data_IF_409602399061
#
_entry.id   IF_409602399061
#
_cell.length_a   1.000
_cell.length_b   1.000
_cell.length_c   1.000
_cell.angle_alpha   90.00
_cell.angle_beta   90.00
_cell.angle_gamma   90.00
#
_symmetry.space_group_name_H-M   'P 1'
#
loop_
_entity.id
_entity.type
_entity.pdbx_description
1 polymer ?
#
# COMPACT_ATOMS: atom_id res chain seq x y z
N UNK A 1 -0.86 -12.44 24.26
CA UNK A 1 -2.20 -11.94 23.31
C UNK A 1 -3.66 -11.99 23.55
N UNK A 2 -4.62 -11.15 23.50
CA UNK A 2 -6.10 -11.52 23.76
C UNK A 2 -7.23 -10.97 22.40
N UNK A 3 -7.69 -11.41 22.04
CA UNK A 3 -8.44 -11.54 20.98
C UNK A 3 -10.37 -12.11 20.90
N UNK A 4 -10.81 -11.94 20.03
CA UNK A 4 -12.21 -12.38 19.76
C UNK A 4 -12.18 -13.02 18.47
N UNK A 5 -12.88 -14.39 18.11
CA UNK A 5 -12.64 -15.46 17.20
C UNK A 5 -13.71 -14.36 16.30
N UNK A 6 -14.68 -14.00 16.77
CA UNK A 6 -15.20 -13.07 16.13
C UNK A 6 -14.83 -11.86 15.53
N UNK A 7 -14.08 -11.66 16.05
CA UNK A 7 -13.18 -10.17 15.31
C UNK A 7 -12.06 -10.95 14.24
N UNK A 8 -11.34 -11.36 14.49
CA UNK A 8 -10.51 -12.61 13.55
C UNK A 8 -11.07 -12.46 12.40
N UNK A 9 -12.55 -13.67 12.50
CA UNK A 9 -13.34 -13.44 11.64
C UNK A 9 -13.94 -12.83 11.03
N UNK A 10 -14.53 -11.43 11.43
CA UNK A 10 -14.67 -10.30 10.78
C UNK A 10 -13.58 -9.61 10.24
N UNK A 11 -12.59 -9.33 10.86
CA UNK A 11 -11.47 -8.75 9.67
C UNK A 11 -11.64 -9.58 8.39
N UNK A 12 -11.16 -10.67 8.56
CA UNK A 12 -10.93 -11.65 7.09
C UNK A 12 -12.62 -11.46 6.14
N UNK A 13 -13.70 -11.35 7.01
CA UNK A 13 -14.46 -11.25 5.95
C UNK A 13 -15.43 -12.98 5.87
N UNK A 14 -14.62 -13.83 6.21
CA UNK A 14 -15.31 -14.96 5.72
C UNK A 14 -15.14 -15.99 7.40
N UNK A 15 -15.76 -16.87 7.41
CA UNK A 15 -15.91 -17.95 8.66
C UNK A 15 -15.02 -18.91 8.70
N UNK A 16 -13.36 -18.89 9.59
CA UNK A 16 -13.21 -19.76 9.54
C UNK A 16 -13.26 -20.50 10.62
N UNK A 17 -13.33 -21.86 10.63
CA UNK A 17 -13.69 -23.09 11.41
C UNK A 17 -12.47 -22.65 12.96
N UNK A 18 -12.92 -22.40 14.07
CA UNK A 18 -12.34 -22.40 14.93
C UNK A 18 -11.06 -23.25 15.53
N UNK A 19 -11.34 -24.87 14.95
CA UNK A 19 -10.34 -25.62 15.13
C UNK A 19 -9.18 -25.68 13.53
N UNK A 20 -9.37 -25.39 12.97
CA UNK A 20 -8.62 -24.46 12.06
C UNK A 20 -7.42 -23.87 12.22
N UNK A 21 -8.10 -22.50 13.01
CA UNK A 21 -7.44 -21.27 13.39
C UNK A 21 -6.90 -21.85 14.36
N UNK A 22 -6.71 -22.61 15.53
CA UNK A 22 -6.39 -23.24 16.94
C UNK A 22 -4.91 -23.73 15.90
N UNK A 23 -5.28 -24.68 14.80
CA UNK A 23 -4.46 -25.77 14.19
C UNK A 23 -3.53 -24.98 13.33
N UNK A 24 -3.47 -23.52 12.52
CA UNK A 24 -3.00 -22.88 12.10
C UNK A 24 -2.09 -22.39 13.45
N UNK A 25 -2.83 -21.57 14.23
CA UNK A 25 -1.72 -20.77 15.30
C UNK A 25 -0.83 -22.23 15.75
N UNK A 26 -1.31 -23.17 16.13
CA UNK A 26 -0.43 -24.03 16.99
C UNK A 26 0.68 -24.10 15.73
N UNK A 27 0.54 -24.45 14.26
CA UNK A 27 1.89 -24.69 13.67
C UNK A 27 2.70 -23.94 13.66
N UNK A 28 2.34 -22.39 13.99
CA UNK A 28 3.20 -21.19 13.93
C UNK A 28 3.91 -21.13 15.30
N UNK A 29 3.90 -22.18 16.24
CA UNK A 29 4.34 -21.64 17.59
C UNK A 29 3.69 -20.77 18.34
N UNK A 30 2.21 -19.87 18.04
CA UNK A 30 1.55 -19.50 19.24
C UNK A 30 0.89 -20.81 19.87
N UNK A 31 0.97 -20.18 21.13
CA UNK A 31 0.41 -21.63 21.82
C UNK A 31 -1.53 -20.54 22.23
N UNK A 32 -2.23 -21.27 21.66
CA UNK A 32 -3.91 -20.50 21.18
C UNK A 32 -4.49 -22.09 22.48
N UNK A 33 -4.95 -20.76 23.50
CA UNK A 33 -5.88 -21.37 24.35
C UNK A 33 -7.54 -20.45 23.87
N UNK A 34 -8.35 -21.20 23.28
CA UNK A 34 -9.67 -20.79 23.23
C UNK A 34 -10.89 -21.20 24.34
N UNK A 35 -11.61 -20.22 24.62
CA UNK A 35 -12.63 -20.54 25.62
C UNK A 35 -13.95 -20.18 24.77
N UNK A 36 -14.50 -20.32 23.48
CA UNK A 36 -15.42 -19.95 23.39
C UNK A 36 -15.00 -19.14 22.12
N UNK A 37 -15.71 -17.77 22.38
CA UNK A 37 -15.19 -16.88 21.15
C UNK A 37 -13.85 -16.12 21.79
N UNK A 38 -13.46 -16.45 23.36
CA UNK A 38 -12.16 -16.02 23.54
C UNK A 38 -10.81 -16.82 23.06
N UNK A 39 -10.00 -16.17 22.40
CA UNK A 39 -9.07 -16.66 21.81
C UNK A 39 -7.70 -15.55 22.85
N UNK A 40 -6.85 -16.53 23.60
CA UNK A 40 -5.41 -16.28 24.00
C UNK A 40 -4.36 -16.66 23.17
N UNK A 41 -3.44 -16.09 23.08
CA UNK A 41 -2.31 -16.72 22.69
C UNK A 41 -1.06 -16.57 23.14
N UNK A 42 0.57 -16.88 23.24
CA UNK A 42 1.35 -16.75 23.25
C UNK A 42 2.21 -16.36 22.34
N UNK A 43 2.35 -15.32 22.47
CA UNK A 43 3.49 -14.31 21.05
C UNK A 43 4.46 -14.86 21.57
N UNK A 44 5.80 -15.86 20.30
CA UNK A 44 6.93 -15.82 20.04
C UNK A 44 7.36 -14.75 20.26
N UNK A 45 8.94 -15.04 20.79
CA UNK A 45 9.62 -13.65 21.49
C UNK A 45 10.01 -13.55 19.95
N UNK A 46 10.42 -14.19 19.01
CA UNK A 46 10.97 -13.53 17.98
C UNK A 46 9.16 -13.21 16.87
N UNK A 47 8.38 -12.89 17.09
CA UNK A 47 7.76 -12.25 16.71
C UNK A 47 7.14 -11.13 16.87
N UNK A 48 8.39 -9.93 16.90
CA UNK A 48 7.98 -8.29 17.10
C UNK A 48 6.91 -7.70 16.63
N UNK A 49 6.59 -8.26 15.32
CA UNK A 49 5.24 -7.70 14.50
C UNK A 49 3.70 -7.96 14.86
N UNK A 50 3.70 -8.94 15.97
CA UNK A 50 1.96 -9.43 16.63
C UNK A 50 1.95 -8.17 17.17
N UNK A 51 1.56 -7.33 17.32
CA UNK A 51 0.48 -6.03 18.33
C UNK A 51 -0.99 -6.41 18.77
N UNK A 52 -1.51 -6.81 17.28
CA UNK A 52 -3.25 -6.59 17.87
C UNK A 52 -3.87 -8.08 16.77
N UNK A 53 -4.86 -8.41 17.00
CA UNK A 53 -6.25 -9.15 16.45
C UNK A 53 -6.16 -9.06 14.54
N UNK A 54 -5.94 -7.92 13.83
CA UNK A 54 -5.51 -8.45 12.74
C UNK A 54 -4.67 -8.49 12.31
N UNK A 55 -3.55 -8.66 13.36
CA UNK A 55 -2.13 -9.37 12.76
C UNK A 55 -2.57 -11.06 12.76
N UNK A 56 -3.24 -11.26 14.09
CA UNK A 56 -3.87 -12.39 14.17
C UNK A 56 -4.05 -12.99 12.99
N UNK A 57 -5.22 -12.65 12.47
CA UNK A 57 -6.12 -12.58 11.36
C UNK A 57 -5.29 -12.26 9.71
N UNK A 58 -4.17 -11.90 9.50
CA UNK A 58 -3.15 -12.16 8.52
C UNK A 58 -2.83 -13.55 8.88
N UNK A 59 -2.19 -13.81 10.02
CA UNK A 59 -1.58 -15.38 9.83
C UNK A 59 -2.40 -16.55 9.72
N UNK A 60 -3.54 -16.08 9.98
CA UNK A 60 -4.93 -17.48 9.93
C UNK A 60 -4.84 -17.68 8.59
N UNK A 61 -5.10 -16.20 7.97
CA UNK A 61 -5.66 -16.29 6.35
C UNK A 61 -4.48 -16.40 5.52
N UNK A 62 -3.22 -15.93 5.74
CA UNK A 62 -2.18 -16.96 5.08
C UNK A 62 -1.85 -18.00 5.36
N UNK A 63 -2.37 -18.71 6.47
CA UNK A 63 -1.74 -20.32 6.23
C UNK A 63 -3.25 -21.26 5.43
N UNK A 64 -4.76 -20.48 6.12
CA UNK A 64 -6.20 -21.28 5.08
C UNK A 64 -5.84 -21.05 3.94
N UNK A 65 -5.54 -20.03 3.36
CA UNK A 65 -5.54 -19.58 2.02
C UNK A 65 -6.38 -18.42 1.47
N UNK A 66 -6.12 -17.24 0.93
CA UNK A 66 -6.65 -16.67 0.09
C UNK A 66 -7.35 -16.61 -0.54
N UNK A 67 -7.48 -17.97 -1.71
CA UNK A 67 -8.47 -18.38 -2.70
C UNK A 67 -9.90 -18.82 -1.71
N UNK A 68 -9.60 -18.65 -0.33
CA UNK A 68 -11.51 -18.26 0.41
C UNK A 68 -11.94 -17.31 0.44
N UNK A 69 -11.19 -16.34 0.30
CA UNK A 69 -11.80 -14.80 0.63
C UNK A 69 -12.32 -14.79 -1.62
N UNK A 70 -13.93 -14.29 -0.45
CA UNK A 70 -14.75 -14.13 -2.31
C UNK A 70 -14.70 -12.71 -1.85
N UNK A 71 -14.66 -12.01 -3.03
CA UNK A 71 -15.07 -10.50 -3.42
C UNK A 71 -16.29 -10.13 -2.89
N UNK A 72 -16.15 -8.89 -2.77
CA UNK A 72 -17.43 -8.65 -2.33
C UNK A 72 -17.72 -6.87 -2.78
N UNK A 73 -18.53 -6.71 -3.87
CA UNK A 73 -18.87 -5.01 -3.81
C UNK A 73 -19.28 -4.32 -2.54
N UNK A 74 -18.73 -3.26 -2.63
CA UNK A 74 -19.33 -1.79 -1.72
C UNK A 74 -21.29 -2.00 -1.44
N UNK A 75 -21.94 -2.53 -0.81
CA UNK A 75 -23.25 -2.34 -0.89
C UNK A 75 -23.55 -1.17 -0.35
N UNK A 76 -22.76 -0.58 -0.26
CA UNK A 76 -23.58 1.04 0.20
C UNK A 76 -22.38 1.99 -0.04
N UNK A 77 -21.60 1.85 -1.03
CA UNK A 77 -20.60 2.75 -1.56
C UNK A 77 -22.02 3.59 -2.80
N UNK A 78 -21.55 5.41 -2.42
CA UNK A 78 -22.27 6.18 -3.32
C UNK A 78 -21.44 5.85 -4.53
N UNK A 79 -21.59 5.43 -5.70
CA UNK A 79 -21.36 5.18 -6.97
C UNK A 79 -21.07 7.04 -7.60
N UNK A 80 -19.98 7.70 -7.48
CA UNK A 80 -19.73 8.89 -8.41
C UNK A 80 -18.92 7.84 -9.63
N UNK A 81 -19.89 8.45 -10.87
CA UNK A 81 -18.96 8.08 -12.08
C UNK A 81 -18.04 8.36 -12.40
N UNK A 82 -16.74 8.31 -12.16
CA UNK A 82 -15.18 8.51 -12.37
C UNK A 82 -15.40 9.16 -14.10
N UNK A 83 -14.53 9.95 -14.02
CA UNK A 83 -14.04 10.57 -15.11
C UNK A 83 -13.12 11.77 -15.30
N UNK A 84 -12.17 11.86 -16.25
CA UNK A 84 -11.37 13.57 -16.22
C UNK A 84 -11.90 14.66 -16.35
N UNK A 85 -11.78 15.33 -15.38
CA UNK A 85 -12.30 16.90 -15.12
C UNK A 85 -11.56 17.75 -16.30
N UNK A 86 -12.09 18.84 -16.48
CA UNK A 86 -11.77 19.93 -18.00
C UNK A 86 -10.31 20.01 -17.70
N UNK A 87 -9.59 20.05 -16.64
CA UNK A 87 -8.24 20.16 -17.02
C UNK A 87 -7.94 19.08 -17.38
N UNK A 88 -7.78 18.52 -16.49
CA UNK A 88 -7.35 16.77 -17.56
C UNK A 88 -7.47 16.13 -18.78
N UNK A 89 -8.71 16.99 -19.26
CA UNK A 89 -9.29 16.83 -20.08
C UNK A 89 -8.84 17.57 -21.85
N UNK A 90 -8.19 18.94 -21.03
CA UNK A 90 -7.55 19.69 -22.00
C UNK A 90 -5.93 19.31 -22.08
N UNK A 91 -5.44 19.36 -20.67
CA UNK A 91 -3.62 18.64 -21.25
C UNK A 91 -4.31 17.53 -22.05
N UNK A 92 -5.11 16.34 -21.69
CA UNK A 92 -5.08 14.78 -23.13
C UNK A 92 -4.85 15.73 -24.32
N UNK A 93 -5.21 16.80 -24.55
CA UNK A 93 -5.83 17.51 -26.06
C UNK A 93 -4.44 17.45 -26.60
N UNK A 94 -4.01 18.45 -25.60
CA UNK A 94 -2.68 18.90 -26.04
C UNK A 94 -1.74 18.22 -26.22
N UNK A 95 -1.63 16.88 -25.38
CA UNK A 95 -0.18 15.95 -25.62
C UNK A 95 -0.87 15.03 -27.02
N UNK A 96 -2.06 14.90 -27.33
CA UNK A 96 -2.12 14.32 -28.09
C UNK A 96 -2.16 15.02 -29.13
N UNK A 97 -2.09 16.30 -29.57
CA UNK A 97 -1.84 17.44 -30.90
C UNK A 97 -0.80 17.61 -30.91
N UNK A 98 0.19 17.51 -29.77
CA UNK A 98 1.75 17.46 -30.03
C UNK A 98 2.18 16.35 -30.68
N UNK A 99 1.92 15.05 -29.77
CA UNK A 99 2.12 13.64 -30.75
C UNK A 99 1.60 13.53 -32.06
N UNK A 100 0.69 14.26 -32.89
CA UNK A 100 0.34 14.15 -34.04
C UNK A 100 1.02 14.67 -35.34
N UNK A 101 1.95 15.72 -34.18
CA UNK A 101 2.59 16.69 -34.92
C UNK A 101 4.00 16.01 -34.97
N UNK A 102 4.81 14.81 -34.05
CA UNK A 102 5.30 14.19 -34.33
C UNK A 102 6.48 14.52 -33.02
N UNK A 103 6.12 15.00 -32.40
CA UNK A 103 6.67 15.22 -30.69
C UNK A 103 6.59 13.17 -30.27
N UNK A 104 7.35 13.29 -29.23
CA UNK A 104 7.54 12.08 -28.12
C UNK A 104 6.93 12.33 -27.01
N UNK A 105 5.92 11.76 -25.75
CA UNK A 105 5.77 12.14 -24.69
C UNK A 105 7.17 11.42 -24.33
N UNK A 106 7.87 12.55 -22.68
CA UNK A 106 8.62 12.02 -21.75
C UNK A 106 8.32 11.37 -20.84
N UNK A 107 8.52 10.73 -19.85
CA UNK A 107 8.41 10.42 -18.83
C UNK A 107 9.63 10.52 -18.04
N UNK A 108 9.92 11.63 -17.50
CA UNK A 108 10.82 11.97 -16.02
C UNK A 108 10.85 11.75 -14.99
N UNK A 109 12.13 11.91 -14.33
CA UNK A 109 12.06 12.01 -12.82
C UNK A 109 11.74 13.34 -12.35
N UNK A 110 11.27 14.17 -11.42
CA UNK A 110 10.74 15.30 -10.94
C UNK A 110 12.03 15.61 -9.96
N UNK A 111 13.07 14.65 -9.51
CA UNK A 111 14.68 15.06 -8.97
C UNK A 111 15.33 15.16 -9.78
N UNK A 112 16.24 16.51 -9.32
CA UNK A 112 17.26 16.55 -10.21
C UNK A 112 18.54 17.40 -9.26
N UNK A 113 19.46 17.22 -9.61
CA UNK A 113 20.57 17.27 -8.97
C UNK A 113 21.20 19.02 -9.64
N UNK A 114 21.60 20.36 -8.51
CA UNK A 114 22.35 21.68 -8.87
C UNK A 114 23.73 21.29 -9.83
N UNK A 115 23.74 20.12 -10.14
CA UNK A 115 24.89 19.77 -10.59
C UNK A 115 24.51 19.56 -12.38
N UNK A 116 23.10 19.13 -12.58
CA UNK A 116 22.42 18.93 -13.90
C UNK A 116 22.12 20.55 -14.42
N UNK A 117 22.00 21.27 -13.66
CA UNK A 117 21.48 22.68 -14.25
C UNK A 117 22.64 23.19 -15.02
N UNK A 118 24.16 22.87 -14.15
CA UNK A 118 25.14 23.92 -14.57
C UNK A 118 25.67 22.60 -15.96
N UNK A 119 25.71 21.80 -16.20
CA UNK A 119 25.27 20.95 -17.20
C UNK A 119 24.86 21.32 -18.14
N UNK A 120 23.69 21.72 -18.09
CA UNK A 120 22.72 22.26 -19.24
C UNK A 120 23.27 23.94 -19.25
N UNK A 121 24.25 24.76 -18.52
CA UNK A 121 24.61 26.02 -19.22
C UNK A 121 23.62 26.83 -18.75
N UNK A 122 22.64 26.48 -17.61
CA UNK A 122 21.65 27.72 -17.72
C UNK A 122 22.13 28.68 -16.36
N UNK A 123 22.43 30.18 -16.71
CA UNK A 123 22.63 31.02 -15.96
C UNK A 123 22.15 31.07 -14.43
N UNK A 124 23.12 31.34 -13.28
CA UNK A 124 22.98 31.50 -11.91
C UNK A 124 20.99 31.88 -11.45
N UNK A 125 21.16 32.87 -12.49
CA UNK A 125 19.87 33.83 -11.34
C UNK A 125 18.31 33.18 -12.66
N UNK A 126 18.92 31.81 -13.02
CA UNK A 126 17.23 31.34 -14.16
C UNK A 126 16.33 30.97 -13.22
N UNK A 127 14.97 30.80 -13.45
CA UNK A 127 14.02 30.65 -12.61
C UNK A 127 13.92 29.36 -12.07
N UNK A 128 14.95 28.35 -13.23
CA UNK A 128 14.55 26.70 -12.83
C UNK A 128 15.17 26.56 -11.49
N UNK A 129 16.44 27.39 -11.66
CA UNK A 129 17.26 26.85 -10.52
C UNK A 129 16.58 27.36 -8.75
N UNK A 130 15.27 27.77 -8.74
CA UNK A 130 14.42 27.96 -7.34
C UNK A 130 13.81 26.80 -7.28
N UNK A 131 14.70 25.62 -6.99
CA UNK A 131 13.89 24.02 -6.67
C UNK A 131 14.22 23.92 -5.02
N UNK A 132 13.05 23.14 -5.16
CA UNK A 132 12.55 23.09 -3.57
C UNK A 132 13.67 21.76 -3.11
N UNK A 133 14.62 22.05 -1.72
CA UNK A 133 15.69 21.27 -1.24
C UNK A 133 15.36 20.24 -0.62
N UNK A 134 15.33 19.08 -0.95
CA UNK A 134 15.17 17.68 0.23
C UNK A 134 15.72 17.88 1.26
N UNK A 135 15.91 17.69 2.36
CA UNK A 135 16.54 17.53 4.06
C UNK A 135 17.27 16.17 3.70
N UNK A 136 16.57 15.15 3.05
CA UNK A 136 17.31 13.82 3.27
C UNK A 136 17.53 13.81 1.87
N UNK A 137 19.04 14.14 1.39
CA UNK A 137 18.76 13.98 -0.30
C UNK A 137 19.23 12.04 -0.21
N UNK A 138 19.30 11.43 -1.15
CA UNK A 138 19.79 10.31 -1.81
C UNK A 138 21.15 10.84 -2.52
N UNK A 139 22.19 10.37 -1.95
CA UNK A 139 23.59 10.94 -2.64
C UNK A 139 23.79 9.75 -3.54
N UNK A 140 22.57 8.71 -4.17
CA UNK A 140 22.59 8.50 -5.36
C UNK A 140 21.99 8.85 -6.68
N UNK A 141 20.89 10.01 -6.33
CA UNK A 141 20.40 10.65 -7.27
C UNK A 141 20.64 11.92 -7.49
N UNK A 142 20.71 12.31 -6.42
CA UNK A 142 21.79 13.93 -6.41
C UNK A 142 22.54 14.14 -5.61
N UNK A 143 24.15 14.09 -6.37
CA UNK A 143 24.92 14.29 -5.82
C UNK A 143 25.34 15.67 -5.17
#
# INVERSE_FOLDING_TARGET
>A
MKASIKKVNGVLGIEVPTADIERILKSLNFQPVINGDELTIQVPAYREDMESYPDIAEEVIRMYGYDHVIPTFLAAAAVTSGGMNTKQKTELKIKRALCAQGAFEGVHYSFFSPSDLNLLGLPEDAPERKAIRLINRSTRICP
#
